data_IF_387272421933
#
_entry.id   IF_387272421933
#
_cell.length_a   1.000
_cell.length_b   1.000
_cell.length_c   1.000
_cell.angle_alpha   90.00
_cell.angle_beta   90.00
_cell.angle_gamma   90.00
#
_symmetry.space_group_name_H-M   'P 1'
#
loop_
_entity.id
_entity.type
_entity.pdbx_description
1 polymer ?
#
# COMPACT_ATOMS: atom_id res chain seq x y z
N UNK A 1 -7.39 8.01 18.36
CA UNK A 1 -7.12 9.60 19.67
C UNK A 1 -7.84 10.96 18.92
N UNK A 2 -7.35 11.23 17.51
CA UNK A 2 -8.03 12.14 16.89
C UNK A 2 -9.78 11.61 16.52
N UNK A 3 -10.33 10.93 16.10
CA UNK A 3 -11.70 10.90 15.96
C UNK A 3 -12.13 11.00 17.26
N UNK A 4 -11.96 10.34 18.37
CA UNK A 4 -12.38 10.44 19.51
C UNK A 4 -12.70 12.01 20.01
N UNK A 5 -11.44 12.82 19.56
CA UNK A 5 -11.69 14.19 20.14
C UNK A 5 -12.21 15.09 19.06
N UNK A 6 -12.51 14.29 17.69
CA UNK A 6 -13.69 15.18 16.91
C UNK A 6 -15.19 14.88 17.33
N UNK A 7 -15.48 13.82 17.79
CA UNK A 7 -16.82 13.20 18.29
C UNK A 7 -17.28 13.99 19.88
N UNK A 8 -16.34 14.63 20.54
CA UNK A 8 -16.22 15.26 21.67
C UNK A 8 -16.31 16.35 21.58
N UNK A 9 -16.04 17.05 20.46
CA UNK A 9 -15.74 18.57 20.55
C UNK A 9 -16.47 19.45 21.38
N UNK A 10 -17.88 18.98 21.31
CA UNK A 10 -19.29 19.91 21.18
C UNK A 10 -19.11 19.80 23.72
N UNK A 11 -18.71 18.47 24.09
CA UNK A 11 -18.39 18.49 25.21
C UNK A 11 -17.09 19.07 25.78
N UNK A 12 -15.74 19.04 25.06
CA UNK A 12 -14.56 20.06 25.07
C UNK A 12 -15.05 21.27 25.35
N UNK A 13 -15.95 21.15 24.26
CA UNK A 13 -16.00 23.00 24.13
C UNK A 13 -16.75 23.51 25.71
N UNK A 14 -18.22 22.92 26.03
CA UNK A 14 -18.98 23.10 27.19
C UNK A 14 -18.01 23.26 28.25
N UNK A 15 -17.32 22.03 28.25
CA UNK A 15 -16.21 22.12 29.46
C UNK A 15 -15.29 23.36 29.86
N UNK A 16 -14.32 23.32 28.52
CA UNK A 16 -13.64 24.97 28.65
C UNK A 16 -14.81 26.28 28.99
N UNK A 17 -15.39 26.39 28.11
CA UNK A 17 -16.47 27.42 28.59
C UNK A 17 -16.72 27.61 30.51
N UNK A 18 -16.86 26.15 31.03
CA UNK A 18 -17.50 26.75 32.12
C UNK A 18 -16.02 26.61 33.03
N UNK A 19 -15.04 26.45 32.84
CA UNK A 19 -13.62 26.74 33.51
C UNK A 19 -13.13 28.50 33.18
N UNK A 20 -13.70 28.99 31.98
CA UNK A 20 -13.42 30.15 31.47
C UNK A 20 -12.11 30.43 30.82
N UNK A 21 -11.84 29.24 30.01
CA UNK A 21 -10.82 28.64 29.40
C UNK A 21 -11.44 29.41 27.68
N UNK A 22 -11.32 30.01 26.85
CA UNK A 22 -11.73 30.45 25.69
C UNK A 22 -10.27 29.67 24.46
N UNK A 23 -10.09 29.06 23.35
CA UNK A 23 -9.59 28.62 22.12
C UNK A 23 -10.45 28.92 20.94
N UNK A 24 -10.34 29.85 20.75
CA UNK A 24 -10.65 30.49 19.14
C UNK A 24 -11.07 29.50 18.33
N UNK A 25 -9.27 28.85 18.28
CA UNK A 25 -9.44 27.63 16.76
C UNK A 25 -10.39 26.47 17.09
N UNK A 26 -11.00 26.23 18.08
CA UNK A 26 -12.37 25.19 18.17
C UNK A 26 -13.78 25.55 17.95
N UNK A 27 -13.53 27.10 17.60
CA UNK A 27 -14.89 27.70 17.13
C UNK A 27 -14.78 28.22 15.86
N UNK A 28 -13.07 27.79 15.30
CA UNK A 28 -13.00 28.52 13.57
C UNK A 28 -13.52 26.96 12.65
N UNK A 29 -14.40 27.58 11.85
CA UNK A 29 -14.89 26.61 10.68
C UNK A 29 -13.69 26.06 10.04
N UNK A 30 -12.37 27.15 9.44
CA UNK A 30 -11.58 27.00 8.57
C UNK A 30 -10.53 25.40 9.53
N UNK A 31 -10.31 25.49 10.72
CA UNK A 31 -9.29 24.96 11.63
C UNK A 31 -10.07 23.66 11.90
N UNK A 32 -11.61 23.50 12.06
CA UNK A 32 -12.13 22.37 11.89
C UNK A 32 -12.07 21.52 10.91
N UNK A 33 -12.37 22.06 9.96
CA UNK A 33 -12.21 21.17 8.50
C UNK A 33 -10.64 21.16 8.17
N UNK A 34 -9.96 21.53 8.52
CA UNK A 34 -8.18 20.92 8.67
C UNK A 34 -8.40 19.82 9.52
N UNK A 35 -8.81 19.72 10.62
CA UNK A 35 -8.78 18.75 11.90
C UNK A 35 -9.43 17.36 11.09
N UNK A 36 -10.62 17.76 10.68
CA UNK A 36 -11.45 16.81 10.12
C UNK A 36 -10.68 15.88 8.93
N UNK A 37 -10.16 16.59 8.28
CA UNK A 37 -9.29 16.29 6.64
C UNK A 37 -8.64 15.55 7.44
N UNK A 38 -7.38 15.92 8.33
CA UNK A 38 -6.28 15.13 9.33
C UNK A 38 -6.78 13.95 9.73
N UNK A 39 -7.83 14.09 10.63
CA UNK A 39 -8.28 13.13 11.40
C UNK A 39 -8.93 11.88 10.29
N UNK A 40 -9.49 11.66 9.34
CA UNK A 40 -9.31 10.83 8.17
C UNK A 40 -8.67 10.15 7.78
N UNK A 41 -7.47 11.14 6.96
CA UNK A 41 -6.09 11.06 6.94
C UNK A 41 -5.84 10.11 7.12
N UNK A 42 -5.08 10.14 8.50
CA UNK A 42 -4.32 9.96 9.80
C UNK A 42 -5.27 8.86 9.67
N UNK A 43 -6.31 8.20 9.52
CA UNK A 43 -6.86 6.84 9.97
C UNK A 43 -6.82 6.06 8.72
N UNK A 44 -6.79 6.57 7.85
CA UNK A 44 -6.51 5.37 5.97
C UNK A 44 -4.85 5.44 6.60
N UNK A 45 -4.01 6.28 6.45
CA UNK A 45 -2.77 5.80 6.93
C UNK A 45 -2.15 4.62 7.86
N UNK A 46 -2.93 4.88 9.13
CA UNK A 46 -2.91 3.62 10.06
C UNK A 46 -3.62 2.40 9.26
N UNK A 47 -4.37 2.69 8.74
CA UNK A 47 -4.68 1.00 8.17
C UNK A 47 -3.59 0.74 7.23
N UNK A 48 -3.37 1.72 6.56
CA UNK A 48 -2.06 0.91 5.70
C UNK A 48 -1.14 0.81 6.07
N UNK A 49 -0.64 1.31 7.35
CA UNK A 49 0.74 0.20 8.02
C UNK A 49 0.31 -0.65 9.24
N UNK A 50 -0.86 -1.00 9.51
CA UNK A 50 -1.21 -2.05 10.15
C UNK A 50 -1.42 -3.11 9.34
N UNK A 51 -1.71 -2.59 7.78
CA UNK A 51 -1.50 -3.67 6.41
C UNK A 51 -0.19 -3.96 6.07
N UNK A 52 0.65 -3.16 6.50
CA UNK A 52 2.20 -3.33 6.14
C UNK A 52 3.08 -4.08 7.34
N UNK A 53 2.50 -4.36 8.45
CA UNK A 53 2.96 -5.21 9.56
C UNK A 53 2.65 -6.28 10.03
N UNK A 54 3.15 -7.19 10.67
CA UNK A 54 3.06 -8.34 10.48
C UNK A 54 3.96 -9.41 10.42
N UNK A 55 4.11 -10.76 11.14
CA UNK A 55 5.19 -11.58 10.71
C UNK A 55 4.60 -12.21 9.53
N UNK A 56 3.96 -12.58 9.06
CA UNK A 56 3.52 -12.89 7.59
C UNK A 56 3.79 -12.33 6.59
N UNK A 57 3.68 -10.94 6.64
CA UNK A 57 3.84 -9.86 5.73
C UNK A 57 5.06 -9.79 4.59
N UNK A 58 4.80 -10.68 3.35
CA UNK A 58 5.88 -10.88 2.16
C UNK A 58 6.10 -9.60 1.20
N UNK A 59 7.01 -9.18 0.70
CA UNK A 59 7.41 -8.02 0.24
C UNK A 59 6.45 -7.74 -1.32
N UNK A 60 6.06 -9.10 -1.85
CA UNK A 60 4.98 -8.77 -2.60
C UNK A 60 3.44 -8.39 -2.17
N UNK A 61 3.16 -8.49 -1.05
CA UNK A 61 2.20 -7.99 -0.38
C UNK A 61 1.93 -6.86 0.20
N UNK A 62 3.07 -6.25 0.48
CA UNK A 62 3.13 -5.01 1.22
C UNK A 62 3.17 -4.16 0.23
N UNK A 63 3.67 -4.92 -1.21
CA UNK A 63 3.65 -3.71 -2.85
C UNK A 63 2.58 -3.54 -2.87
N UNK A 64 1.59 -4.50 -3.00
CA UNK A 64 0.33 -4.65 -3.45
C UNK A 64 -0.29 -3.67 -2.81
N UNK A 65 -0.35 -3.29 -1.13
CA UNK A 65 -1.07 -2.69 -0.34
C UNK A 65 -0.40 -0.99 -0.63
N UNK A 66 1.01 -1.11 -1.03
CA UNK A 66 1.20 0.78 -1.00
C UNK A 66 0.62 0.91 -2.63
N UNK A 67 0.51 0.02 -3.51
CA UNK A 67 0.17 0.16 -4.96
C UNK A 67 -1.49 0.72 -5.01
N UNK A 68 -2.27 -0.26 -4.04
CA UNK A 68 -3.84 0.29 -3.94
C UNK A 68 -3.79 1.57 -2.99
N UNK A 69 -3.04 1.63 -2.12
CA UNK A 69 -3.26 3.14 -1.65
C UNK A 69 -2.96 4.38 -2.12
N UNK A 70 -1.67 4.13 -3.12
CA UNK A 70 -1.75 5.34 -3.88
C UNK A 70 -3.04 5.54 -4.80
N UNK A 71 -3.37 4.52 -5.39
CA UNK A 71 -4.75 4.30 -6.12
C UNK A 71 -6.16 5.11 -5.82
N UNK A 72 -5.75 4.95 -4.37
CA UNK A 72 -6.71 5.44 -3.31
C UNK A 72 -6.58 7.02 -3.26
N UNK A 73 -5.53 7.57 -2.70
CA UNK A 73 -5.16 8.97 -3.34
C UNK A 73 -5.17 9.62 -4.62
N UNK A 74 -4.99 9.11 -5.71
CA UNK A 74 -5.56 9.93 -6.65
C UNK A 74 -6.92 9.55 -6.77
N UNK A 75 -7.75 8.81 -6.06
CA UNK A 75 -9.30 8.94 -6.41
C UNK A 75 -9.83 9.83 -5.45
N UNK A 76 -9.14 10.04 -4.18
CA UNK A 76 -10.28 11.03 -3.30
C UNK A 76 -9.13 12.26 -3.86
N UNK A 77 -8.26 12.61 -4.37
CA UNK A 77 -7.95 13.98 -4.65
C UNK A 77 -8.76 14.39 -5.74
N UNK A 78 -9.39 13.42 -6.96
CA UNK A 78 -10.20 13.65 -7.72
C UNK A 78 -12.10 13.59 -7.33
N UNK A 79 -12.09 12.98 -6.20
CA UNK A 79 -13.22 12.95 -5.65
C UNK A 79 -13.41 14.88 -4.84
N UNK A 80 -12.38 15.59 -4.24
CA UNK A 80 -12.20 16.59 -3.12
C UNK A 80 -12.39 17.55 -4.80
N UNK A 81 -11.92 17.68 -5.65
CA UNK A 81 -11.75 18.53 -6.28
C UNK A 81 -13.52 18.96 -7.42
N UNK A 82 -14.37 17.36 -7.23
CA UNK A 82 -15.75 17.78 -7.32
C UNK A 82 -16.56 18.41 -5.99
N UNK A 83 -15.79 18.45 -5.20
CA UNK A 83 -16.52 18.70 -3.29
C UNK A 83 -17.14 17.80 -3.06
N UNK A 84 -16.28 16.38 -3.21
CA UNK A 84 -17.02 15.23 -2.95
C UNK A 84 -16.65 14.52 -2.34
N UNK A 85 -17.02 14.90 -0.92
CA UNK A 85 -16.55 14.21 0.57
C UNK A 85 -17.10 12.49 1.04
N UNK A 86 -17.44 11.74 -0.12
CA UNK A 86 -17.78 10.72 0.21
C UNK A 86 -16.84 9.53 0.95
N UNK A 87 -15.57 10.08 0.64
CA UNK A 87 -14.38 9.01 1.10
C UNK A 87 -13.97 9.41 2.99
N UNK A 88 -14.67 10.77 3.36
CA UNK A 88 -14.05 11.66 4.12
C UNK A 88 -15.12 11.76 5.28
N UNK A 89 -15.36 10.60 6.16
CA UNK A 89 -16.62 10.90 6.81
C UNK A 89 -16.58 11.42 8.07
N UNK A 90 -15.59 11.95 8.34
CA UNK A 90 -15.53 13.36 9.40
C UNK A 90 -15.17 14.01 9.11
N UNK A 91 -14.64 14.46 8.12
CA UNK A 91 -14.78 16.03 7.18
C UNK A 91 -16.02 16.24 6.87
N UNK A 92 -17.21 15.36 6.54
CA UNK A 92 -18.12 15.54 5.82
C UNK A 92 -19.51 15.76 6.67
N UNK A 93 -19.27 15.54 7.59
CA UNK A 93 -20.01 15.47 9.13
C UNK A 93 -19.72 17.13 9.37
N UNK A 94 -18.48 17.51 9.56
CA UNK A 94 -18.00 19.05 10.17
C UNK A 94 -18.12 20.00 8.90
N UNK A 95 -18.22 19.46 7.50
CA UNK A 95 -18.83 20.43 6.50
C UNK A 95 -19.93 20.91 6.62
N UNK A 96 -21.13 20.13 7.26
CA UNK A 96 -22.40 20.59 7.10
C UNK A 96 -22.74 21.83 7.41
N UNK A 97 -22.29 21.72 8.24
CA UNK A 97 -22.61 23.84 9.37
C UNK A 97 -21.34 24.68 8.67
N UNK A 98 -21.01 24.66 7.81
CA UNK A 98 -19.86 25.92 7.08
C UNK A 98 -20.13 26.00 5.77
N UNK A 99 -19.91 27.25 5.57
CA UNK A 99 -20.10 28.11 4.77
C UNK A 99 -20.14 27.46 3.12
N UNK A 100 -20.64 27.00 2.24
CA UNK A 100 -20.00 26.31 1.15
C UNK A 100 -19.54 26.78 0.27
N UNK A 101 -18.95 28.15 0.22
CA UNK A 101 -17.57 28.45 -0.49
C UNK A 101 -16.56 28.32 0.24
N UNK A 102 -16.37 27.91 1.73
CA UNK A 102 -15.46 28.07 2.38
C UNK A 102 -15.17 26.32 2.30
N UNK A 103 -15.92 25.58 2.23
CA UNK A 103 -16.03 24.07 2.07
C UNK A 103 -15.41 23.60 0.44
N UNK A 104 -15.75 24.71 -0.55
CA UNK A 104 -15.31 24.51 -1.87
C UNK A 104 -13.41 24.39 -2.31
N UNK A 105 -13.39 25.73 -1.40
CA UNK A 105 -11.96 26.19 -1.28
C UNK A 105 -11.14 25.30 -0.14
N UNK A 106 -11.62 24.96 0.40
CA UNK A 106 -10.97 23.96 1.61
C UNK A 106 -10.80 22.38 1.28
N UNK A 107 -11.85 21.93 0.08
CA UNK A 107 -11.78 20.76 -0.24
C UNK A 107 -10.44 20.78 -2.13
N UNK A 108 -10.66 21.66 -2.76
CA UNK A 108 -9.38 21.77 -3.79
C UNK A 108 -8.38 21.89 -2.97
N UNK A 109 -7.75 22.03 -1.63
CA UNK A 109 -6.42 22.32 -0.93
C UNK A 109 -6.23 21.21 -0.48
N UNK A 110 -7.63 20.60 -0.27
CA UNK A 110 -7.10 19.41 0.49
C UNK A 110 -6.68 17.79 -0.65
N UNK A 111 -7.77 18.85 -1.59
CA UNK A 111 -7.38 17.68 -3.13
C UNK A 111 -5.90 17.73 -3.56
N UNK A 112 -5.21 19.00 -3.58
CA UNK A 112 -3.64 19.52 -3.70
C UNK A 112 -2.72 18.90 -2.60
N UNK A 113 -3.12 18.34 -1.66
CA UNK A 113 -2.12 17.81 -0.41
C UNK A 113 -2.22 16.36 -0.63
N UNK A 114 -3.29 15.70 -1.17
CA UNK A 114 -3.47 14.64 -1.58
C UNK A 114 -2.51 14.08 -2.74
N UNK A 115 -2.90 14.86 -3.89
CA UNK A 115 -1.47 14.68 -5.18
C UNK A 115 -0.22 14.65 -4.50
N UNK A 116 0.40 15.88 -3.47
CA UNK A 116 1.41 15.42 -3.28
C UNK A 116 1.80 14.66 -2.36
N UNK A 117 0.88 14.14 -1.29
CA UNK A 117 0.90 13.05 -0.81
C UNK A 117 1.69 11.44 -1.35
N UNK A 118 0.47 11.56 -2.55
CA UNK A 118 0.48 10.44 -3.74
C UNK A 118 2.14 10.54 -4.46
N UNK A 119 2.80 11.70 -4.90
CA UNK A 119 3.95 12.08 -5.46
C UNK A 119 5.12 11.68 -4.41
N UNK A 120 4.90 11.70 -3.15
CA UNK A 120 5.40 11.30 -2.07
C UNK A 120 6.29 10.18 -1.84
N UNK A 121 4.63 9.32 -2.07
CA UNK A 121 4.81 7.53 -2.11
C UNK A 121 4.99 7.16 -3.67
N UNK A 122 5.24 7.73 -4.76
CA UNK A 122 5.52 7.47 -5.88
C UNK A 122 7.45 7.67 -5.81
N UNK A 123 7.84 8.55 -5.70
CA UNK A 123 8.82 9.06 -5.52
C UNK A 123 9.57 7.64 -4.30
N UNK A 124 8.71 7.54 -3.30
CA UNK A 124 9.44 6.50 -2.26
C UNK A 124 9.54 5.42 -2.35
N UNK A 125 8.87 5.13 -3.36
CA UNK A 125 8.76 3.35 -4.01
C UNK A 125 9.02 3.11 -5.22
N UNK A 126 9.23 3.95 -6.05
CA UNK A 126 9.90 4.03 -7.23
C UNK A 126 11.15 2.74 -7.41
N UNK A 127 11.73 2.64 -6.74
CA UNK A 127 12.56 1.21 -6.90
C UNK A 127 11.61 -0.19 -6.69
N UNK A 128 11.06 -0.04 -5.38
CA UNK A 128 9.82 -1.23 -5.96
C UNK A 128 8.50 -1.43 -7.17
N UNK A 129 8.45 -0.35 -7.45
CA UNK A 129 7.93 -0.48 -8.98
C UNK A 129 8.51 -1.36 -9.93
N UNK A 130 9.84 -0.72 -9.96
CA UNK A 130 11.47 -1.68 -10.96
C UNK A 130 11.34 -2.83 -10.37
N UNK A 131 10.85 -3.42 -9.20
CA UNK A 131 10.75 -4.93 -9.28
C UNK A 131 9.67 -5.81 -9.38
N UNK A 132 8.50 -4.77 -9.95
CA UNK A 132 6.98 -5.00 -10.06
C UNK A 132 6.95 -6.65 -10.46
N UNK A 133 7.44 -6.74 -12.21
CA UNK A 133 7.70 -8.02 -12.62
C UNK A 133 8.41 -9.22 -11.73
N UNK A 134 9.36 -9.10 -11.38
CA UNK A 134 9.82 -10.29 -10.14
C UNK A 134 8.90 -10.00 -8.65
N UNK A 135 8.08 -9.24 -8.63
CA UNK A 135 6.97 -9.66 -7.33
C UNK A 135 5.69 -10.91 -8.18
N UNK A 136 5.42 -10.15 -9.76
CA UNK A 136 4.53 -11.10 -10.09
C UNK A 136 4.91 -12.44 -10.82
N UNK A 137 6.12 -12.21 -11.30
CA UNK A 137 6.52 -13.97 -10.87
C UNK A 137 6.46 -14.92 -9.43
N UNK A 138 7.02 -14.25 -8.34
CA UNK A 138 7.20 -14.96 -7.11
C UNK A 138 5.58 -15.20 -6.54
N UNK A 139 4.43 -14.55 -7.38
CA UNK A 139 3.13 -14.57 -6.89
C UNK A 139 2.18 -15.75 -7.45
N UNK A 140 2.96 -15.65 -8.65
CA UNK A 140 1.80 -16.45 -9.68
C UNK A 140 2.85 -17.16 -10.48
N UNK A 141 3.54 -17.61 -10.62
CA UNK A 141 5.06 -18.21 -11.76
C UNK A 141 4.18 -19.23 -12.34
N UNK A 142 2.92 -19.83 -12.07
CA UNK A 142 2.34 -20.64 -12.95
C UNK A 142 1.93 -20.35 -14.33
N UNK A 143 1.46 -18.97 -14.41
CA UNK A 143 0.99 -17.93 -15.46
C UNK A 143 1.89 -16.67 -15.84
N UNK A 144 3.10 -16.90 -15.06
CA UNK A 144 3.80 -16.28 -15.62
C UNK A 144 4.36 -16.42 -17.29
N UNK A 145 5.30 -15.10 -17.77
CA UNK A 145 5.56 -15.67 -19.51
C UNK A 145 7.35 -15.52 -19.30
N UNK A 146 7.94 -16.59 -19.78
CA UNK A 146 9.27 -16.95 -19.55
C UNK A 146 9.93 -15.59 -20.52
N UNK A 147 9.54 -15.04 -21.36
CA UNK A 147 10.17 -13.79 -21.80
C UNK A 147 10.58 -13.30 -21.05
N UNK A 148 9.46 -12.61 -19.89
CA UNK A 148 9.79 -11.69 -18.96
C UNK A 148 10.75 -11.72 -17.92
N UNK A 149 11.47 -13.16 -17.89
CA UNK A 149 12.58 -13.03 -16.90
C UNK A 149 13.53 -12.42 -16.90
N UNK A 150 13.97 -11.89 -18.05
CA UNK A 150 14.97 -11.13 -18.38
C UNK A 150 14.99 -9.74 -17.94
N UNK A 151 14.22 -9.47 -17.07
CA UNK A 151 13.51 -8.16 -16.55
C UNK A 151 14.87 -8.06 -15.57
N UNK A 152 14.82 -9.11 -14.87
CA UNK A 152 15.45 -9.15 -13.40
C UNK A 152 16.23 -10.88 -13.26
N UNK A 153 16.38 -11.22 -14.11
CA UNK A 153 17.33 -12.53 -13.81
C UNK A 153 18.86 -12.09 -14.69
N UNK A 154 19.62 -12.49 -14.53
CA UNK A 154 21.14 -12.45 -15.15
C UNK A 154 21.31 -13.40 -16.49
N UNK A 155 21.35 -13.15 -17.38
CA UNK A 155 21.93 -13.40 -18.43
C UNK A 155 22.85 -15.16 -18.57
N UNK A 156 23.56 -15.39 -17.53
CA UNK A 156 24.12 -16.05 -17.44
C UNK A 156 22.60 -17.09 -17.00
N UNK A 157 22.02 -17.11 -16.02
CA UNK A 157 20.69 -18.30 -15.40
C UNK A 157 19.83 -18.04 -16.34
N UNK A 158 19.49 -16.90 -17.30
CA UNK A 158 18.25 -16.86 -17.76
C UNK A 158 17.80 -17.89 -18.63
N UNK A 159 18.05 -18.50 -19.24
CA UNK A 159 18.11 -19.90 -20.23
C UNK A 159 17.66 -21.24 -19.40
N UNK A 160 18.47 -21.55 -18.16
CA UNK A 160 18.06 -22.61 -17.08
C UNK A 160 17.05 -22.15 -16.64
N UNK A 161 16.82 -20.77 -16.11
CA UNK A 161 15.21 -20.16 -15.39
C UNK A 161 14.03 -20.50 -16.43
N UNK A 162 14.02 -20.37 -17.77
CA UNK A 162 13.31 -20.02 -18.40
C UNK A 162 12.78 -22.24 -18.85
N UNK A 163 14.07 -22.70 -19.05
CA UNK A 163 13.70 -24.23 -19.26
C UNK A 163 13.08 -24.82 -17.69
N UNK A 164 13.88 -24.34 -16.53
CA UNK A 164 12.81 -24.93 -14.84
C UNK A 164 11.50 -24.05 -14.81
N UNK A 165 11.03 -22.87 -15.42
CA UNK A 165 9.33 -22.49 -15.62
C UNK A 165 8.82 -23.24 -16.15
N UNK A 166 9.18 -23.40 -17.51
CA UNK A 166 8.27 -24.40 -18.78
C UNK A 166 7.87 -25.40 -17.35
N UNK A 167 8.93 -26.08 -17.27
CA UNK A 167 8.98 -27.12 -16.98
C UNK A 167 7.74 -27.40 -15.58
N UNK A 168 8.23 -25.99 -14.79
CA UNK A 168 7.17 -25.89 -13.95
C UNK A 168 5.81 -25.75 -13.89
N UNK A 169 5.47 -25.01 -15.21
CA UNK A 169 4.14 -24.94 -15.62
C UNK A 169 3.72 -25.91 -16.18
N UNK A 170 3.91 -26.95 -16.51
CA UNK A 170 3.68 -28.18 -17.02
C UNK A 170 3.56 -29.62 -15.82
N UNK A 171 4.46 -28.99 -14.50
CA UNK A 171 3.77 -30.44 -13.59
C UNK A 171 2.65 -30.42 -12.58
N UNK A 172 1.97 -31.14 -13.17
CA UNK A 172 0.45 -31.46 -12.80
C UNK A 172 0.87 -32.12 -11.22
N UNK A 173 1.98 -31.96 -10.50
CA UNK A 173 1.93 -32.43 -9.30
C UNK A 173 2.21 -30.79 -8.78
N UNK A 174 3.10 -30.09 -8.42
CA UNK A 174 3.02 -29.00 -8.44
C UNK A 174 1.77 -27.70 -8.47
N UNK A 175 0.75 -28.28 -9.58
CA UNK A 175 -0.50 -27.71 -10.12
C UNK A 175 -1.60 -27.98 -9.02
N UNK A 176 -1.45 -29.28 -8.64
CA UNK A 176 -2.96 -30.25 -7.79
C UNK A 176 -2.01 -29.83 -6.65
N UNK A 177 -0.92 -29.39 -6.38
CA UNK A 177 -0.66 -29.03 -4.59
C UNK A 177 -1.99 -28.33 -3.89
N UNK A 178 -2.42 -28.15 -2.78
CA UNK A 178 -3.26 -27.12 -2.08
C UNK A 178 -2.35 -25.97 -1.91
N UNK A 179 -1.46 -25.83 -2.13
CA UNK A 179 -0.81 -24.67 -1.62
C UNK A 179 -0.49 -23.80 -2.79
N UNK A 180 -0.95 -24.41 -3.44
CA UNK A 180 -0.58 -23.41 -4.87
C UNK A 180 -2.24 -22.70 -5.20
N UNK A 181 -2.80 -23.46 -4.90
CA UNK A 181 -4.08 -23.04 -5.10
C UNK A 181 -5.17 -22.15 -3.97
N UNK A 182 -4.27 -21.93 -2.47
CA UNK A 182 -4.74 -21.05 -1.72
C UNK A 182 -4.11 -19.72 -1.27
N UNK A 183 -3.30 -19.22 -3.03
CA UNK A 183 -2.23 -17.82 -2.61
C UNK A 183 -1.63 -17.82 -1.60
N UNK A 184 -1.23 -18.48 -1.30
CA UNK A 184 -0.16 -18.22 -0.24
C UNK A 184 1.20 -19.00 -0.83
N UNK A 185 1.89 -17.69 -1.64
CA UNK A 185 3.09 -17.93 -1.82
C UNK A 185 4.38 -18.46 -1.00
N UNK A 186 4.38 -18.27 0.16
CA UNK A 186 5.43 -18.66 1.47
C UNK A 186 4.63 -20.56 1.06
N UNK A 187 4.19 -20.85 1.36
CA UNK A 187 3.56 -22.42 1.17
C UNK A 187 3.82 -23.21 -0.17
N UNK A 188 3.89 -22.21 -0.99
CA UNK A 188 3.62 -22.40 -2.63
C UNK A 188 5.11 -22.73 -2.66
N UNK A 189 5.77 -21.84 -2.83
CA UNK A 189 7.54 -21.70 -2.81
C UNK A 189 8.45 -22.75 -2.12
N UNK A 190 7.83 -23.30 -0.99
CA UNK A 190 7.97 -24.04 0.40
C UNK A 190 8.24 -25.01 -0.96
N UNK A 191 6.62 -25.74 -1.25
CA UNK A 191 6.56 -26.64 -1.78
C UNK A 191 7.06 -27.25 -3.07
N UNK A 192 7.28 -26.01 -3.97
CA UNK A 192 8.45 -26.13 -4.98
C UNK A 192 9.85 -26.41 -4.65
N UNK A 193 10.29 -25.89 -3.86
CA UNK A 193 11.44 -26.09 -3.35
C UNK A 193 12.14 -27.62 -2.68
N UNK A 194 11.03 -27.83 -1.99
CA UNK A 194 10.80 -29.08 -1.41
C UNK A 194 11.22 -30.19 -2.62
N UNK A 195 10.45 -30.28 -3.79
CA UNK A 195 11.07 -31.14 -4.95
C UNK A 195 12.68 -31.35 -5.46
N UNK A 196 13.39 -30.01 -5.62
CA UNK A 196 14.46 -29.86 -5.63
C UNK A 196 14.56 -29.69 -7.13
N UNK A 197 13.66 -29.70 -7.99
CA UNK A 197 13.86 -29.69 -9.37
C UNK A 197 13.84 -28.64 -10.17
N UNK A 198 13.74 -27.37 -9.61
CA UNK A 198 13.52 -26.10 -9.69
C UNK A 198 14.37 -25.04 -9.04
N UNK A 199 15.86 -25.25 -8.76
CA UNK A 199 16.83 -24.72 -8.13
C UNK A 199 16.66 -23.10 -8.33
N UNK A 200 17.11 -22.35 -9.66
CA UNK A 200 17.54 -20.90 -10.17
C UNK A 200 16.08 -20.39 -9.76
N UNK A 201 14.85 -20.48 -9.82
CA UNK A 201 13.28 -20.41 -9.41
C UNK A 201 13.34 -20.19 -7.76
N UNK A 202 13.66 -21.40 -7.37
CA UNK A 202 13.24 -21.80 -6.07
C UNK A 202 14.04 -20.38 -5.32
N UNK A 203 15.44 -20.60 -5.66
CA UNK A 203 16.73 -19.05 -4.90
C UNK A 203 16.23 -17.84 -5.50
N UNK A 204 15.54 -17.50 -6.60
CA UNK A 204 15.05 -16.24 -6.46
C UNK A 204 14.09 -15.80 -5.86
N UNK A 205 13.25 -16.76 -6.08
CA UNK A 205 12.19 -16.72 -4.81
C UNK A 205 12.00 -16.80 -3.59
N UNK A 206 13.07 -17.60 -2.52
CA UNK A 206 13.82 -17.63 -1.39
C UNK A 206 14.61 -16.18 -1.27
N UNK A 207 15.15 -15.23 -1.87
CA UNK A 207 15.87 -14.00 -2.03
C UNK A 207 14.68 -12.97 -1.80
N UNK A 208 13.75 -13.13 -2.26
CA UNK A 208 12.66 -12.28 -2.22
C UNK A 208 11.34 -12.09 -1.46
N UNK A 209 11.17 -13.50 -0.76
CA UNK A 209 10.74 -14.19 0.07
C UNK A 209 11.26 -13.61 1.46
N UNK A 210 12.45 -13.78 1.65
CA UNK A 210 13.42 -13.26 2.85
C UNK A 210 13.55 -12.25 3.40
N UNK A 211 13.37 -10.57 2.31
CA UNK A 211 13.60 -10.50 2.54
C UNK A 211 12.49 -9.30 3.80
N UNK A 212 12.41 -8.56 4.56
CA UNK A 212 11.77 -8.17 5.49
C UNK A 212 11.64 -6.59 5.12
N UNK A 213 10.39 -5.97 4.94
CA UNK A 213 9.75 -4.93 3.75
C UNK A 213 10.57 -3.70 5.32
N UNK A 214 11.20 -3.70 6.20
CA UNK A 214 12.32 -2.36 6.89
C UNK A 214 13.55 -2.09 6.50
N UNK A 215 13.94 -3.18 5.89
CA UNK A 215 15.44 -3.65 4.84
C UNK A 215 15.33 -3.13 3.23
N UNK A 216 14.05 -3.33 3.17
CA UNK A 216 14.38 -3.71 1.58
C UNK A 216 14.13 -2.60 0.64
N UNK A 217 13.71 -1.16 1.11
CA UNK A 217 13.62 0.44 0.33
C UNK A 217 15.56 0.79 -0.42
N UNK A 218 16.47 0.00 0.41
CA UNK A 218 17.76 0.73 0.17
C UNK A 218 18.68 -0.53 -1.08
N UNK A 219 18.17 -1.91 -0.58
CA UNK A 219 18.91 -2.68 -1.03
C UNK A 219 18.16 -3.54 -2.74
N UNK A 220 16.82 -3.61 -2.93
CA UNK A 220 16.33 -4.22 -4.31
C UNK A 220 17.22 -3.61 -5.42
N UNK A 221 17.60 -3.35 -5.74
CA UNK A 221 18.48 -2.80 -6.88
C UNK A 221 20.08 -3.58 -6.69
N UNK A 222 20.51 -3.99 -5.50
CA UNK A 222 21.94 -3.79 -5.46
C UNK A 222 22.41 -5.57 -5.50
N UNK A 223 21.26 -6.31 -5.00
CA UNK A 223 20.87 -7.78 -4.81
C UNK A 223 20.73 -8.96 -6.00
N UNK A 224 20.46 -7.88 -7.33
CA UNK A 224 19.84 -8.58 -8.23
C UNK A 224 20.56 -8.64 -9.57
N UNK A 225 21.53 -7.50 -9.67
CA UNK A 225 22.48 -7.25 -10.81
C UNK A 225 23.99 -7.89 -10.45
N UNK A 226 24.18 -8.19 -9.43
CA UNK A 226 25.42 -9.21 -9.41
C UNK A 226 25.05 -10.60 -9.12
#
# INVERSE_FOLDING_TARGET
MLIRFCELLPEIRAFLSSKCKEYPELSNPEWLLNLAFLTDVTGRLNTLNKQLQGEEKVLPTMFNNIEAFQRKLTLFSAHLSTNNCVHFAILSKMATDVDPGLQVYRSLQFGDFLDGLAQEFESRFSECQAAKTLFQFVVEPISFQPETLGEFIARENLAAAQMELLELQCDIYIKAAPDCNRKDCLAMWRTIGQHGKYPVLSDIAKKVLSMFGSTVLTDVNLRFRT
#
